data_IF_712820172433
#
_entry.id   IF_712820172433
#
_cell.length_a   1.000
_cell.length_b   1.000
_cell.length_c   1.000
_cell.angle_alpha   90.00
_cell.angle_beta   90.00
_cell.angle_gamma   90.00
#
_symmetry.space_group_name_H-M   'P 1'
#
loop_
_entity.id
_entity.type
_entity.pdbx_description
1 polymer ?
#
# COMPACT_ATOMS: atom_id res chain seq x y z
N UNK A 1 4.55 -12.34 12.29
CA UNK A 1 2.94 -13.24 11.73
C UNK A 1 3.43 -13.81 10.80
N UNK A 2 2.76 -14.87 10.64
CA UNK A 2 3.16 -15.72 9.30
C UNK A 2 2.52 -14.75 8.31
N UNK A 3 2.97 -14.89 6.71
CA UNK A 3 2.58 -14.20 5.88
C UNK A 3 0.89 -15.01 5.50
N UNK A 4 0.05 -14.36 5.36
CA UNK A 4 -0.99 -15.04 4.29
C UNK A 4 -0.92 -15.54 3.27
N UNK A 5 -1.76 -15.95 2.51
CA UNK A 5 -1.32 -16.00 0.67
C UNK A 5 -1.22 -14.44 0.19
N UNK A 6 -1.89 -13.41 1.08
CA UNK A 6 -1.46 -11.36 0.47
C UNK A 6 -1.09 -11.17 1.63
N UNK A 7 0.01 -10.30 1.15
CA UNK A 7 0.75 -9.41 2.08
C UNK A 7 0.74 -8.05 1.70
N UNK A 8 0.78 -7.16 2.35
CA UNK A 8 0.50 -5.44 2.28
C UNK A 8 1.63 -4.88 2.73
N UNK A 9 2.41 -4.29 1.71
CA UNK A 9 3.46 -3.57 1.83
C UNK A 9 3.51 -2.28 1.32
N UNK A 10 4.59 -1.30 2.02
CA UNK A 10 4.28 0.07 1.93
C UNK A 10 5.54 0.74 2.07
N UNK A 11 6.02 2.07 1.93
CA UNK A 11 7.17 2.93 1.81
C UNK A 11 7.38 3.24 3.50
N UNK A 12 6.46 3.97 4.10
CA UNK A 12 7.02 4.59 5.26
C UNK A 12 5.83 4.15 6.64
N UNK A 13 6.66 3.87 7.76
CA UNK A 13 6.14 3.45 9.00
C UNK A 13 4.53 3.66 8.87
N UNK A 14 4.60 5.65 9.28
CA UNK A 14 3.32 5.90 9.17
C UNK A 14 2.10 5.90 8.48
N UNK A 15 2.08 5.37 7.00
CA UNK A 15 1.44 4.37 5.98
C UNK A 15 0.96 3.28 6.62
N UNK A 16 1.84 2.76 7.22
CA UNK A 16 1.56 1.42 7.39
C UNK A 16 0.58 1.38 8.82
N UNK A 17 0.89 2.38 9.82
CA UNK A 17 0.11 2.32 10.72
C UNK A 17 -1.27 3.02 10.47
N UNK A 18 -1.40 3.50 10.18
CA UNK A 18 -2.52 4.30 9.40
C UNK A 18 -3.15 3.69 8.88
N UNK A 19 -3.12 2.54 7.81
CA UNK A 19 -3.82 0.94 7.37
C UNK A 19 -4.28 0.61 8.31
N UNK A 20 -3.30 0.17 9.18
CA UNK A 20 -3.43 -0.77 10.47
C UNK A 20 -4.60 -0.64 11.23
N UNK A 21 -4.21 0.49 11.43
CA UNK A 21 -5.28 1.42 12.70
C UNK A 21 -6.61 1.29 11.65
N UNK A 22 -6.69 1.72 10.57
CA UNK A 22 -8.15 1.42 9.95
C UNK A 22 -8.53 0.66 9.57
N UNK A 23 -7.91 -0.87 9.61
CA UNK A 23 -8.37 -1.63 8.77
C UNK A 23 -8.10 -2.89 9.12
N UNK A 24 -7.41 -2.98 10.23
CA UNK A 24 -6.84 -3.92 10.90
C UNK A 24 -5.83 -4.97 10.46
N UNK A 25 -5.57 -4.86 9.33
CA UNK A 25 -4.56 -5.34 8.31
C UNK A 25 -2.90 -4.87 8.79
N UNK A 26 -2.25 -6.63 9.13
CA UNK A 26 -0.78 -6.05 8.96
C UNK A 26 -0.23 -5.43 7.53
N UNK A 27 0.45 -4.20 7.83
CA UNK A 27 1.10 -3.60 6.45
C UNK A 27 2.80 -3.98 7.09
N UNK A 28 3.74 -3.67 6.18
CA UNK A 28 4.87 -4.09 6.58
C UNK A 28 5.99 -3.02 5.62
N UNK A 29 5.95 -1.98 6.42
CA UNK A 29 7.03 -0.24 6.18
C UNK A 29 8.15 -1.11 5.52
N UNK A 30 8.53 -0.19 4.10
CA UNK A 30 9.71 -1.11 3.67
C UNK A 30 10.70 0.14 3.89
N UNK A 31 10.50 1.20 4.51
CA UNK A 31 11.43 1.83 4.76
C UNK A 31 11.57 3.31 3.77
N UNK A 32 12.09 2.75 2.83
CA UNK A 32 12.26 3.35 1.39
C UNK A 32 12.00 2.93 0.09
N UNK A 33 12.03 4.06 -0.62
CA UNK A 33 11.54 3.48 -2.05
C UNK A 33 12.58 2.36 -2.96
N UNK A 34 13.79 2.35 -2.52
CA UNK A 34 14.33 1.35 -2.84
C UNK A 34 14.27 -0.19 -2.62
N UNK A 35 14.18 -0.33 -1.20
CA UNK A 35 14.10 -1.37 -0.89
C UNK A 35 12.45 -1.76 -0.84
N UNK A 36 11.02 -0.96 -1.29
CA UNK A 36 10.06 -1.56 -1.56
C UNK A 36 9.89 -1.89 -3.02
N UNK A 37 10.89 -1.15 -4.22
CA UNK A 37 11.09 -1.64 -5.37
C UNK A 37 12.04 -3.28 -5.70
N UNK A 38 12.54 -3.49 -4.65
CA UNK A 38 13.62 -4.67 -4.86
C UNK A 38 12.85 -5.87 -3.64
N UNK A 39 11.73 -5.78 -3.23
CA UNK A 39 11.05 -6.41 -1.99
C UNK A 39 10.56 -7.95 -2.70
N UNK A 40 11.47 -8.74 -1.94
CA UNK A 40 10.97 -10.47 -2.96
C UNK A 40 9.56 -10.61 -1.39
N UNK A 41 8.37 -11.38 -1.83
CA UNK A 41 7.68 -11.90 -1.13
C UNK A 41 8.09 -13.06 -0.68
N UNK A 42 8.16 -13.77 0.42
CA UNK A 42 7.89 -15.11 0.73
C UNK A 42 7.44 -16.01 -0.26
N UNK A 43 8.21 -17.43 -0.67
CA UNK A 43 7.37 -18.44 -0.83
C UNK A 43 6.13 -18.57 -1.12
N UNK A 44 5.52 -18.68 -0.02
CA UNK A 44 4.21 -18.58 0.12
C UNK A 44 3.24 -17.80 0.07
N UNK A 45 3.68 -16.24 -0.48
CA UNK A 45 2.51 -15.39 -0.57
C UNK A 45 2.09 -15.35 -2.61
N UNK A 46 0.89 -15.72 -2.70
CA UNK A 46 0.15 -15.54 -4.01
C UNK A 46 -0.11 -13.99 -4.28
N UNK A 47 -0.33 -13.21 -3.42
CA UNK A 47 -0.63 -11.53 -3.93
C UNK A 47 0.16 -10.54 -3.02
N UNK A 48 0.63 -9.81 -3.28
CA UNK A 48 0.72 -8.36 -2.75
C UNK A 48 0.23 -7.01 -2.96
N UNK A 49 -0.17 -6.42 -2.22
CA UNK A 49 -1.48 -5.00 -2.00
C UNK A 49 0.13 -3.83 -1.72
N UNK A 50 0.52 -3.19 -2.50
CA UNK A 50 1.19 -1.99 -2.26
C UNK A 50 0.41 -0.51 -2.08
N UNK A 51 0.55 -0.37 -0.75
CA UNK A 51 -0.41 1.33 -0.57
C UNK A 51 0.99 1.92 -0.52
N UNK A 52 0.48 2.57 -1.30
CA UNK A 52 1.69 4.15 -2.12
C UNK A 52 0.93 5.34 -2.08
N UNK A 53 1.56 6.28 -1.91
CA UNK A 53 1.38 7.59 -1.23
C UNK A 53 1.23 8.11 -2.60
N UNK A 54 0.18 9.32 -2.96
CA UNK A 54 -0.40 10.19 -3.99
C UNK A 54 0.49 11.38 -4.23
N UNK A 55 1.55 11.13 -4.47
CA UNK A 55 2.17 12.80 -4.55
C UNK A 55 2.03 13.30 -6.11
N UNK A 56 2.27 14.33 -6.45
CA UNK A 56 2.59 15.49 -7.45
C UNK A 56 4.05 15.36 -8.35
N UNK A 57 4.66 14.50 -7.76
CA UNK A 57 5.88 14.05 -8.12
C UNK A 57 6.11 12.31 -8.60
N UNK A 58 5.15 11.65 -8.20
CA UNK A 58 5.08 9.95 -8.71
C UNK A 58 6.40 9.58 -8.47
N UNK A 59 6.81 9.73 -6.75
CA UNK A 59 8.14 9.23 -6.49
C UNK A 59 7.70 7.71 -5.94
N UNK A 60 7.12 7.80 -5.18
CA UNK A 60 6.48 6.38 -4.24
C UNK A 60 5.56 6.01 -5.73
N UNK A 61 4.89 6.22 -6.40
CA UNK A 61 4.00 5.29 -7.31
C UNK A 61 4.89 4.82 -8.73
N UNK A 62 6.34 5.64 -8.68
CA UNK A 62 7.29 4.69 -9.59
C UNK A 62 8.07 3.46 -9.16
N UNK A 63 8.14 3.14 -7.87
CA UNK A 63 8.80 2.53 -6.84
C UNK A 63 7.91 0.81 -6.93
N UNK A 64 6.38 1.55 -6.57
CA UNK A 64 5.14 0.40 -6.50
C UNK A 64 4.86 0.06 -7.85
N UNK A 65 5.16 0.68 -8.86
CA UNK A 65 4.93 0.11 -10.38
C UNK A 65 6.00 -1.05 -10.43
N UNK A 66 7.27 -0.89 -10.10
CA UNK A 66 8.50 -1.13 -10.60
C UNK A 66 8.18 -2.90 -10.03
N UNK A 67 8.16 -2.49 -8.61
CA UNK A 67 7.90 -3.64 -7.82
C UNK A 67 6.20 -4.56 -8.55
N UNK A 68 5.62 -4.16 -8.94
CA UNK A 68 3.97 -4.68 -9.56
C UNK A 68 4.60 -4.92 -10.63
N UNK A 69 5.27 -4.67 -11.48
CA UNK A 69 5.87 -4.88 -12.68
C UNK A 69 6.84 -6.58 -12.75
N UNK A 70 7.44 -6.65 -11.66
CA UNK A 70 8.69 -7.51 -11.41
C UNK A 70 7.87 -8.53 -10.63
N UNK A 71 6.71 -8.46 -9.45
CA UNK A 71 6.04 -9.70 -9.20
C UNK A 71 5.08 -10.30 -10.29
N UNK A 72 4.39 -9.76 -11.00
CA UNK A 72 3.82 -9.81 -12.43
C UNK A 72 4.74 -11.14 -13.23
N UNK A 73 5.79 -10.21 -13.54
CA UNK A 73 6.89 -11.21 -14.43
C UNK A 73 7.29 -12.55 -13.77
N UNK A 74 7.29 -12.61 -12.48
CA UNK A 74 7.20 -13.70 -11.32
C UNK A 74 5.58 -14.66 -11.01
N UNK A 75 4.68 -14.20 -11.88
CA UNK A 75 3.37 -14.75 -11.45
C UNK A 75 2.71 -14.67 -10.37
N UNK A 76 3.15 -13.58 -9.78
CA UNK A 76 2.71 -13.02 -7.78
C UNK A 76 1.80 -11.69 -8.76
N UNK A 77 0.48 -12.16 -7.85
CA UNK A 77 -0.57 -10.68 -8.39
C UNK A 77 0.32 -10.09 -7.65
N UNK A 78 0.07 -8.74 -7.75
CA UNK A 78 0.35 -7.49 -7.66
C UNK A 78 -0.62 -6.47 -7.84
N UNK A 79 -1.29 -5.23 -7.01
CA UNK A 79 -1.96 -4.36 -6.77
C UNK A 79 -1.63 -3.54 -6.31
N UNK A 80 -1.66 -1.83 -7.06
CA UNK A 80 -1.12 -0.64 -6.11
C UNK A 80 -2.55 0.32 -6.11
N UNK A 81 -2.55 0.41 -4.59
CA UNK A 81 -3.29 1.36 -3.84
C UNK A 81 -2.87 2.75 -3.45
N UNK A 82 -3.62 3.63 -4.22
CA UNK A 82 -3.79 4.65 -3.51
C UNK A 82 -4.94 5.57 -2.86
N UNK A 83 -4.20 6.29 -2.03
CA UNK A 83 -4.94 7.71 -1.53
C UNK A 83 -6.59 8.20 -2.57
N UNK A 84 -7.54 7.93 -2.65
CA UNK A 84 -8.65 8.43 -3.43
C UNK A 84 -8.61 9.69 -3.53
N UNK A 85 -8.57 10.75 -2.26
CA UNK A 85 -8.70 12.08 -1.97
C UNK A 85 -8.09 12.57 -2.99
N UNK A 86 -8.96 13.60 -2.99
CA UNK A 86 -8.26 15.00 -3.99
C UNK A 86 -6.56 15.38 -3.37
N UNK A 87 -5.60 15.74 -4.51
CA UNK A 87 -4.37 16.42 -3.26
C UNK A 87 -4.83 17.94 -3.45
N UNK A 88 -4.78 18.30 -1.94
CA UNK A 88 -5.12 19.75 -1.84
C UNK A 88 -4.28 20.57 -2.86
N UNK A 89 -4.78 21.99 -3.39
CA UNK A 89 -3.85 23.27 -3.77
C UNK A 89 -3.05 23.48 -3.05
N UNK A 90 -1.66 23.40 -3.81
CA UNK A 90 -0.25 23.65 -2.82
C UNK A 90 0.09 22.78 -2.07
N UNK A 91 -0.92 21.51 -1.88
CA UNK A 91 -0.25 20.30 -1.67
C UNK A 91 0.80 19.75 -2.31
N UNK A 92 1.89 19.34 -1.61
CA UNK A 92 2.82 17.94 -2.49
C UNK A 92 2.22 16.60 -2.76
N UNK A 93 1.47 16.55 -1.54
CA UNK A 93 0.32 15.23 -1.98
C UNK A 93 -0.91 14.95 -1.03
N UNK A 94 -0.63 13.21 -1.35
CA UNK A 94 -2.02 13.30 0.21
C UNK A 94 -1.42 11.45 0.82
N UNK A 95 -1.21 11.09 1.61
CA UNK A 95 -0.84 10.00 2.32
C UNK A 95 -1.85 8.99 2.82
N UNK A 96 -2.19 8.11 3.11
CA UNK A 96 -2.33 7.43 4.07
C UNK A 96 -3.31 7.45 5.24
N UNK A 97 -2.73 8.74 6.16
CA UNK A 97 -2.55 9.07 7.33
C UNK A 97 -3.56 10.36 7.07
N UNK A 98 -3.43 10.87 5.97
CA UNK A 98 -4.08 12.36 5.55
C UNK A 98 -5.73 11.63 5.64
N UNK A 99 -5.45 10.42 5.00
CA UNK A 99 -7.33 9.85 4.44
C UNK A 99 -7.87 8.95 6.40
N UNK A 100 -7.11 8.78 7.20
CA UNK A 100 -7.57 8.23 8.20
C UNK A 100 -7.83 9.30 9.02
N UNK A 101 -6.97 10.54 9.10
CA UNK A 101 -7.32 11.52 10.13
C UNK A 101 -8.92 12.39 8.96
N UNK A 102 -8.96 12.54 7.54
CA UNK A 102 -10.25 12.93 7.19
C UNK A 102 -11.41 12.11 7.32
N UNK A 103 -11.26 10.88 7.22
CA UNK A 103 -12.30 10.45 7.08
C UNK A 103 -12.32 9.24 7.63
N UNK A 104 -11.65 8.79 8.48
CA UNK A 104 -11.32 8.04 9.43
C UNK A 104 -11.28 6.32 8.79
N UNK A 105 -11.83 5.16 9.35
CA UNK A 105 -11.74 3.89 9.19
C UNK A 105 -12.61 4.01 7.55
N UNK A 106 -13.95 4.80 7.22
CA UNK A 106 -14.19 4.59 6.25
C UNK A 106 -13.62 5.46 4.92
N UNK A 107 -12.47 5.84 5.23
CA UNK A 107 -11.58 6.23 4.08
C UNK A 107 -11.10 5.44 3.29
N UNK A 108 -11.18 4.06 4.00
CA UNK A 108 -10.31 2.49 3.44
C UNK A 108 -11.51 1.56 2.97
N UNK A 109 -12.85 2.03 3.06
CA UNK A 109 -13.93 1.38 2.62
C UNK A 109 -14.55 0.71 1.28
N UNK A 110 -14.31 1.74 0.82
CA UNK A 110 -14.11 1.33 -1.11
C UNK A 110 -13.10 0.11 -1.36
N UNK A 111 -12.31 0.18 -0.46
CA UNK A 111 -11.44 -0.82 -0.67
C UNK A 111 -11.03 -1.99 0.42
N UNK A 112 -11.50 -1.71 1.53
CA UNK A 112 -11.47 -2.68 2.96
C UNK A 112 -12.63 -4.04 2.69
N UNK A 113 -13.79 -3.74 2.17
CA UNK A 113 -14.64 -4.60 2.09
C UNK A 113 -14.14 -5.98 0.96
N UNK A 114 -12.95 -5.58 0.09
CA UNK A 114 -12.56 -6.06 -0.85
C UNK A 114 -11.29 -6.59 -0.39
N UNK A 115 -10.73 -6.22 0.65
CA UNK A 115 -9.36 -6.52 1.48
C UNK A 115 -9.86 -7.64 2.41
N UNK A 116 -10.73 -7.59 3.33
CA UNK A 116 -11.32 -8.48 4.10
C UNK A 116 -11.99 -9.97 3.36
N UNK A 117 -12.35 -9.94 2.05
CA UNK A 117 -13.11 -11.03 1.72
C UNK A 117 -11.80 -11.94 1.51
N UNK A 118 -10.95 -11.86 1.26
CA UNK A 118 -9.82 -13.10 0.71
C UNK A 118 -8.76 -12.94 1.47
N UNK A 119 -8.62 -13.38 2.96
CA UNK A 119 -8.51 -14.04 3.72
C UNK A 119 -8.78 -15.65 3.56
#
# INVERSE_FOLDING_TARGET
SQPGEIVDVCEGLETALAVETATGLPVWPLVNAYLLEHFMPPPAVAAVRIWADKDRREGGQKAALALKKRLWEMGIKAQILLPWLPIPDGAKGVDWNDVLLERGPFGFSKQAEVYRAVR
#
